data_IF_358208380904
#
_entry.id   IF_358208380904
#
_cell.length_a   1.000
_cell.length_b   1.000
_cell.length_c   1.000
_cell.angle_alpha   90.00
_cell.angle_beta   90.00
_cell.angle_gamma   90.00
#
_symmetry.space_group_name_H-M   'P 1'
#
loop_
_entity.id
_entity.type
_entity.pdbx_description
1 polymer ?
#
# COMPACT_ATOMS: atom_id res chain seq x y z
N UNK A 1 -10.20 -0.89 -13.90
CA UNK A 1 -10.66 0.11 -12.76
C UNK A 1 -10.96 -0.59 -11.79
N UNK A 2 -11.44 -1.61 -11.52
CA UNK A 2 -11.97 -2.29 -10.26
C UNK A 2 -10.99 -2.44 -8.79
N UNK A 3 -9.86 -2.17 -9.18
CA UNK A 3 -8.77 -2.72 -8.07
C UNK A 3 -8.01 -1.76 -7.53
N UNK A 4 -8.13 -0.63 -8.25
CA UNK A 4 -7.63 0.69 -8.10
C UNK A 4 -8.22 1.05 -6.64
N UNK A 5 -9.46 1.40 -6.74
CA UNK A 5 -10.20 1.26 -5.74
C UNK A 5 -10.35 0.80 -4.58
N UNK A 6 -10.41 -0.63 -4.39
CA UNK A 6 -10.07 -1.36 -3.64
C UNK A 6 -8.68 -0.70 -2.45
N UNK A 7 -7.37 -0.91 -4.14
CA UNK A 7 -6.16 -0.21 -3.32
C UNK A 7 -6.13 1.25 -2.55
N UNK A 8 -6.79 2.25 -3.42
CA UNK A 8 -6.69 2.70 -2.62
C UNK A 8 -7.74 3.32 -1.03
N UNK A 9 -8.78 2.24 -1.01
CA UNK A 9 -9.27 2.28 0.23
C UNK A 9 -9.18 1.83 1.25
N UNK A 10 -7.99 0.67 0.60
CA UNK A 10 -7.08 0.11 2.49
C UNK A 10 -5.89 1.13 2.22
N UNK A 11 -4.97 1.66 1.13
CA UNK A 11 -4.40 2.69 1.46
C UNK A 11 -4.71 3.78 2.58
N UNK A 12 -5.84 4.32 2.46
CA UNK A 12 -6.51 5.67 3.05
C UNK A 12 -6.62 4.74 4.73
N UNK A 13 -6.95 3.89 4.87
CA UNK A 13 -7.86 3.53 5.50
C UNK A 13 -6.24 2.89 6.85
N UNK A 14 -5.13 2.20 5.75
CA UNK A 14 -3.75 2.13 6.71
C UNK A 14 -3.42 3.73 7.10
N UNK A 15 -3.14 4.65 6.49
CA UNK A 15 -2.73 5.84 6.68
C UNK A 15 -2.97 6.39 7.78
N UNK A 16 -4.29 6.62 7.88
CA UNK A 16 -5.41 7.66 8.40
C UNK A 16 -6.31 6.76 9.49
N UNK A 17 -6.20 5.58 9.81
CA UNK A 17 -6.99 4.80 10.97
C UNK A 17 -6.10 3.73 11.68
N UNK A 18 -5.13 3.82 11.42
CA UNK A 18 -3.49 3.05 12.02
C UNK A 18 -2.53 3.71 12.58
N UNK A 19 -1.57 4.33 11.18
CA UNK A 19 -0.85 5.24 10.59
C UNK A 19 -0.56 6.32 11.61
N UNK A 20 -1.58 7.33 11.56
CA UNK A 20 -1.55 8.57 12.67
C UNK A 20 -1.63 8.30 13.72
N UNK A 21 -2.66 7.24 14.30
CA UNK A 21 -2.84 6.84 15.86
C UNK A 21 -1.71 6.81 16.85
N UNK A 22 -1.07 5.34 15.54
CA UNK A 22 0.53 5.09 16.51
C UNK A 22 1.24 6.19 16.34
N UNK A 23 1.22 7.18 14.62
CA UNK A 23 2.07 8.21 15.14
C UNK A 23 2.53 9.02 16.07
N UNK A 24 1.25 9.47 16.47
CA UNK A 24 0.64 10.44 17.31
C UNK A 24 0.99 10.10 19.12
N UNK A 25 0.85 8.82 18.85
CA UNK A 25 0.73 7.82 20.27
C UNK A 25 2.38 7.97 20.84
N UNK A 26 3.13 7.34 19.46
CA UNK A 26 4.71 7.15 19.78
C UNK A 26 5.23 9.00 20.07
N UNK A 27 5.08 9.85 19.15
CA UNK A 27 5.19 11.42 19.30
C UNK A 27 4.91 12.21 20.39
N UNK A 28 3.77 11.83 20.98
CA UNK A 28 3.46 12.70 22.44
C UNK A 28 4.12 12.10 23.88
N UNK A 29 3.73 10.39 23.64
CA UNK A 29 4.35 9.35 24.94
C UNK A 29 5.93 9.59 25.18
N UNK A 30 6.67 9.70 24.06
CA UNK A 30 8.41 10.01 24.40
C UNK A 30 8.63 11.63 24.18
N UNK A 31 8.21 12.39 24.33
CA UNK A 31 9.07 13.53 24.65
C UNK A 31 10.28 13.69 24.12
N UNK A 32 9.93 13.84 22.47
CA UNK A 32 11.65 13.60 22.09
C UNK A 32 12.15 14.71 21.58
N UNK A 33 11.50 15.63 20.87
CA UNK A 33 11.57 17.06 20.41
C UNK A 33 12.05 16.66 18.99
N UNK A 34 13.09 17.59 18.46
CA UNK A 34 13.75 16.84 17.31
C UNK A 34 14.08 15.99 16.93
N UNK A 35 14.44 15.11 17.81
CA UNK A 35 14.48 13.28 17.37
C UNK A 35 13.16 13.15 17.38
N UNK A 36 12.13 13.51 18.22
CA UNK A 36 10.94 12.73 17.38
C UNK A 36 10.20 12.40 16.34
N UNK A 37 10.67 14.02 15.84
CA UNK A 37 10.46 14.05 14.47
C UNK A 37 11.44 13.21 13.56
N UNK A 38 12.46 12.66 13.73
CA UNK A 38 12.92 11.67 12.73
C UNK A 38 12.34 10.34 13.35
N UNK A 39 12.22 10.04 14.58
CA UNK A 39 11.97 8.51 15.34
C UNK A 39 10.25 9.05 14.30
N UNK A 40 9.72 9.58 14.56
CA UNK A 40 8.46 9.56 13.93
C UNK A 40 8.45 9.01 12.46
N UNK A 41 9.64 9.83 11.96
CA UNK A 41 10.15 9.54 10.30
C UNK A 41 10.14 8.27 9.93
N UNK A 42 10.95 7.40 11.00
CA UNK A 42 11.50 6.05 10.66
C UNK A 42 10.26 5.23 11.13
N UNK A 43 9.17 5.17 12.13
CA UNK A 43 8.22 4.47 12.33
C UNK A 43 7.47 4.46 11.60
N UNK A 44 6.98 5.56 10.54
CA UNK A 44 6.08 5.70 9.82
C UNK A 44 7.04 4.84 8.75
N UNK A 45 8.39 4.98 7.82
CA UNK A 45 8.68 4.09 7.23
C UNK A 45 8.72 2.78 7.16
N UNK A 46 8.83 2.18 8.91
CA UNK A 46 9.00 0.42 9.05
C UNK A 46 7.14 0.55 9.06
N UNK A 47 6.45 1.65 9.51
CA UNK A 47 5.35 0.74 9.53
C UNK A 47 4.95 0.39 8.01
N UNK A 48 4.67 1.42 6.85
CA UNK A 48 4.72 1.80 5.95
C UNK A 48 5.69 -0.17 5.39
N UNK A 49 6.47 -0.10 5.15
CA UNK A 49 7.57 -1.10 4.95
C UNK A 49 6.61 -2.65 5.69
N UNK A 50 5.99 -2.72 6.93
CA UNK A 50 5.72 -3.73 7.29
C UNK A 50 3.95 -3.64 6.23
N UNK A 51 3.33 -2.73 6.39
CA UNK A 51 2.21 -3.09 5.50
C UNK A 51 2.44 -3.62 4.54
N UNK A 52 2.86 -3.04 3.71
CA UNK A 52 3.47 -3.32 2.10
C UNK A 52 3.85 -4.94 2.85
N UNK A 53 4.66 -5.81 3.33
CA UNK A 53 5.39 -7.02 3.43
C UNK A 53 4.17 -7.76 3.70
N UNK A 54 3.26 -7.18 4.60
CA UNK A 54 2.09 -8.08 4.98
C UNK A 54 1.68 -8.27 3.48
N UNK A 55 0.81 -7.32 2.93
CA UNK A 55 -0.06 -7.00 1.77
C UNK A 55 0.89 -8.33 0.14
N UNK A 56 2.11 -7.66 0.14
CA UNK A 56 2.56 -8.93 -0.37
C UNK A 56 2.77 -10.28 -0.06
N UNK A 57 3.25 -10.51 1.24
CA UNK A 57 2.77 -11.79 1.85
C UNK A 57 2.00 -12.91 1.47
N UNK A 58 0.45 -11.85 1.73
CA UNK A 58 -1.01 -12.41 1.82
C UNK A 58 -1.27 -12.38 0.28
N UNK A 59 -0.74 -11.76 -0.79
CA UNK A 59 -1.22 -11.32 -2.20
C UNK A 59 -1.51 -13.20 -2.31
N UNK A 60 -2.32 -13.34 -3.49
CA UNK A 60 -2.35 -14.57 -3.69
C UNK A 60 -2.00 -14.35 -5.48
N UNK A 61 -0.59 -14.33 -5.41
CA UNK A 61 0.77 -14.76 -6.69
C UNK A 61 -0.29 -15.05 -7.51
N UNK A 62 -0.99 -16.31 -7.73
CA UNK A 62 -1.61 -17.33 -8.85
C UNK A 62 -2.73 -16.84 -9.73
N UNK A 63 -3.57 -15.85 -8.35
CA UNK A 63 -4.48 -14.88 -9.04
C UNK A 63 -4.26 -13.59 -9.61
N UNK A 64 -3.21 -12.68 -9.21
CA UNK A 64 -2.76 -11.40 -9.79
C UNK A 64 -2.07 -11.58 -11.10
N UNK A 65 -1.07 -13.29 -11.22
CA UNK A 65 -0.54 -13.39 -12.38
C UNK A 65 -1.47 -13.90 -13.59
N UNK A 66 -2.66 -14.61 -13.20
CA UNK A 66 -4.11 -14.39 -14.18
C UNK A 66 -4.51 -13.60 -14.32
N UNK A 67 -4.94 -12.30 -13.55
CA UNK A 67 -5.17 -11.30 -14.32
C UNK A 67 -4.32 -10.30 -15.12
N UNK A 68 -3.17 -10.12 -14.55
CA UNK A 68 -1.69 -9.69 -15.56
C UNK A 68 -1.74 -10.40 -17.40
N UNK A 69 -2.16 -11.38 -17.17
CA UNK A 69 -2.11 -12.32 -18.22
C UNK A 69 -3.04 -12.03 -19.38
N UNK A 70 -4.41 -12.17 -18.23
CA UNK A 70 -6.38 -11.41 -18.95
C UNK A 70 -5.97 -10.12 -19.68
N UNK A 71 -5.04 -8.75 -18.93
CA UNK A 71 -4.76 -7.81 -19.46
C UNK A 71 -4.02 -7.76 -20.62
N UNK A 72 -3.12 -8.78 -20.86
CA UNK A 72 -1.72 -8.53 -21.90
C UNK A 72 -3.09 -9.13 -23.12
N UNK A 73 -4.05 -10.57 -22.55
CA UNK A 73 -4.81 -10.71 -24.20
C UNK A 73 -5.75 -9.86 -24.99
N UNK A 74 -6.20 -8.59 -23.40
CA UNK A 74 -6.86 -7.62 -23.72
C UNK A 74 -6.26 -7.45 -25.06
N UNK A 75 -5.19 -6.58 -24.39
CA UNK A 75 -4.50 -5.95 -25.04
C UNK A 75 -3.75 -6.04 -26.66
N UNK A 76 -3.80 -7.63 -26.50
CA UNK A 76 -3.27 -8.25 -28.08
C UNK A 76 -4.51 -8.04 -29.03
N UNK A 77 -5.93 -8.69 -28.67
CA UNK A 77 -6.88 -8.56 -29.31
C UNK A 77 -7.23 -7.09 -29.77
N UNK A 78 -7.42 -6.21 -28.78
CA UNK A 78 -7.36 -4.49 -29.03
C UNK A 78 -6.86 -4.34 -29.94
N UNK A 79 -5.43 -4.50 -30.02
CA UNK A 79 -4.23 -3.82 -31.08
C UNK A 79 -4.18 -4.40 -32.78
N UNK A 80 -5.14 -5.84 -32.62
CA UNK A 80 -5.56 -6.64 -33.62
C UNK A 80 -6.96 -6.06 -34.57
N UNK A 81 -7.47 -5.46 -33.67
CA UNK A 81 -9.06 -4.93 -34.19
C UNK A 81 -8.99 -3.35 -34.80
N UNK A 82 -7.74 -2.83 -34.17
CA UNK A 82 -7.72 -1.07 -34.58
C UNK A 82 -6.12 -1.36 -35.59
N UNK A 83 -5.55 -2.27 -35.87
CA UNK A 83 -4.51 -2.19 -37.21
C UNK A 83 -5.06 -3.27 -38.04
#
# INVERSE_FOLDING_TARGET
TGWQKIGAYVNIASYYIIGIPIGLLLCFHLHLNVKGLWAGLVSGSTLQTLLLFLVIGFTNWRKEANKARERMLDEKVSRQLIG
#
